data_IF_920428667716
#
_entry.id   IF_920428667716
#
_cell.length_a   1.000
_cell.length_b   1.000
_cell.length_c   1.000
_cell.angle_alpha   90.00
_cell.angle_beta   90.00
_cell.angle_gamma   90.00
#
_symmetry.space_group_name_H-M   'P 1'
#
loop_
_entity.id
_entity.type
_entity.pdbx_description
1 polymer ?
#
# COMPACT_ATOMS: atom_id res chain seq x y z
N UNK A 1 7.52 4.36 -30.81
CA UNK A 1 7.09 3.52 -29.62
C UNK A 1 7.89 3.23 -28.84
N UNK A 2 9.05 2.25 -29.32
CA UNK A 2 10.46 1.22 -29.24
C UNK A 2 11.53 2.24 -27.99
N UNK A 3 11.74 3.17 -28.48
CA UNK A 3 12.82 4.53 -27.72
C UNK A 3 12.26 4.73 -26.21
N UNK A 4 10.74 4.40 -25.94
CA UNK A 4 10.57 4.52 -24.50
C UNK A 4 10.68 3.33 -24.05
N UNK A 5 10.24 1.93 -24.41
CA UNK A 5 10.45 0.96 -24.03
C UNK A 5 12.02 0.30 -23.48
N UNK A 6 12.82 0.65 -24.09
CA UNK A 6 14.28 0.73 -23.44
C UNK A 6 14.50 1.08 -21.94
N UNK A 7 14.05 2.76 -21.65
CA UNK A 7 14.42 3.46 -20.43
C UNK A 7 13.00 2.89 -19.65
N UNK A 8 11.61 2.20 -19.87
CA UNK A 8 11.06 1.87 -18.92
C UNK A 8 11.31 0.57 -18.51
N UNK A 9 11.75 -0.60 -19.01
CA UNK A 9 12.05 -1.80 -19.19
C UNK A 9 13.40 -2.00 -18.28
N UNK A 10 14.25 -0.95 -18.06
CA UNK A 10 15.19 -0.40 -17.18
C UNK A 10 15.01 -0.48 -15.74
N UNK A 11 13.84 0.71 -15.17
CA UNK A 11 13.07 1.18 -14.57
C UNK A 11 12.62 -0.50 -13.60
N UNK A 12 12.03 -1.02 -14.40
CA UNK A 12 11.21 -2.20 -13.81
C UNK A 12 12.60 -3.41 -13.04
N UNK A 13 13.51 -3.31 -14.01
CA UNK A 13 14.58 -4.26 -13.79
C UNK A 13 15.62 -3.61 -12.31
N UNK A 14 15.53 -2.21 -12.43
CA UNK A 14 15.72 -1.78 -11.08
C UNK A 14 15.47 -1.85 -10.00
N UNK A 15 13.52 -1.77 -10.52
CA UNK A 15 13.10 -2.08 -9.05
C UNK A 15 12.82 -3.53 -8.49
N UNK A 16 12.56 -4.37 -9.66
CA UNK A 16 12.71 -5.56 -9.48
C UNK A 16 13.80 -6.51 -8.76
N UNK A 17 15.09 -5.86 -8.97
CA UNK A 17 16.75 -5.99 -8.62
C UNK A 17 16.47 -5.52 -6.91
N UNK A 18 16.25 -4.27 -6.48
CA UNK A 18 15.73 -3.65 -5.53
C UNK A 18 15.12 -4.58 -4.43
N UNK A 19 13.62 -4.78 -4.87
CA UNK A 19 13.00 -6.00 -4.36
C UNK A 19 13.67 -7.13 -3.82
N UNK A 20 14.25 -7.87 -4.85
CA UNK A 20 15.22 -9.13 -4.43
C UNK A 20 16.01 -9.01 -3.59
N UNK A 21 16.68 -7.38 -3.97
CA UNK A 21 17.89 -7.19 -2.89
C UNK A 21 17.19 -7.31 -1.43
N UNK A 22 15.94 -6.23 -1.04
CA UNK A 22 15.41 -6.70 -0.12
C UNK A 22 14.77 -7.55 0.27
N UNK A 23 14.53 -8.44 -0.43
CA UNK A 23 13.85 -9.69 -0.23
C UNK A 23 15.18 -10.60 0.63
N UNK A 24 16.18 -10.58 -0.07
CA UNK A 24 17.18 -11.40 0.76
C UNK A 24 17.71 -10.59 1.45
N UNK A 25 17.92 -9.53 1.40
CA UNK A 25 18.05 -8.80 3.25
C UNK A 25 17.77 -9.10 4.13
N UNK A 26 16.37 -9.76 3.48
CA UNK A 26 15.14 -9.69 5.34
C UNK A 26 15.40 -11.64 5.86
N UNK A 27 15.91 -12.26 4.89
CA UNK A 27 17.03 -13.52 5.41
C UNK A 27 17.92 -13.32 5.99
N UNK A 28 18.84 -11.95 5.95
CA UNK A 28 20.59 -11.77 6.72
C UNK A 28 19.63 -10.95 8.27
N UNK A 29 19.95 -11.26 9.39
CA UNK A 29 19.70 -10.83 10.75
C UNK A 29 20.43 -9.79 10.64
N UNK A 30 19.96 -8.33 11.53
CA UNK A 30 20.38 -7.45 12.10
C UNK A 30 20.49 -7.39 13.52
N UNK A 31 22.02 -7.09 13.99
CA UNK A 31 21.84 -7.13 15.40
C UNK A 31 21.47 -5.75 15.85
N UNK A 32 20.28 -5.56 16.74
CA UNK A 32 20.29 -4.41 17.39
C UNK A 32 21.05 -3.62 17.92
N UNK A 33 21.87 -4.33 18.73
CA UNK A 33 22.64 -3.18 19.39
C UNK A 33 23.61 -2.88 19.08
N UNK A 34 24.30 -3.28 17.88
CA UNK A 34 25.95 -3.19 17.10
C UNK A 34 25.43 -2.78 15.95
N UNK A 35 24.44 -2.54 15.05
CA UNK A 35 23.99 -2.48 13.50
C UNK A 35 24.90 -3.04 12.77
N UNK A 36 25.48 -4.02 12.92
CA UNK A 36 26.14 -5.02 12.18
C UNK A 36 25.25 -5.81 11.56
N UNK A 37 25.78 -5.82 10.02
CA UNK A 37 25.19 -6.99 9.58
C UNK A 37 26.12 -8.34 9.08
N UNK A 38 25.47 -8.74 10.24
CA UNK A 38 25.95 -10.34 10.31
C UNK A 38 25.02 -11.22 9.85
N UNK A 39 25.79 -11.80 8.05
CA UNK A 39 25.79 -12.36 6.93
C UNK A 39 25.18 -14.33 7.64
N UNK A 40 24.28 -13.84 8.73
CA UNK A 40 24.25 -15.72 8.76
C UNK A 40 22.92 -15.55 8.28
N UNK A 41 23.02 -16.47 7.38
CA UNK A 41 21.36 -17.40 7.04
C UNK A 41 20.54 -17.65 8.36
N UNK A 42 19.46 -17.06 8.77
CA UNK A 42 18.73 -17.15 10.00
C UNK A 42 17.02 -17.14 9.84
N UNK A 43 16.59 -17.99 10.04
CA UNK A 43 14.96 -17.81 10.26
C UNK A 43 14.47 -16.86 11.13
N UNK A 44 15.50 -16.38 12.32
CA UNK A 44 15.06 -15.87 13.81
C UNK A 44 14.42 -14.41 13.38
N UNK A 45 14.48 -14.10 12.47
CA UNK A 45 14.02 -12.67 11.84
C UNK A 45 12.06 -12.75 11.78
N UNK A 46 11.67 -14.22 11.08
CA UNK A 46 10.80 -14.49 10.77
C UNK A 46 9.76 -15.02 12.33
N UNK A 47 11.04 -15.31 12.47
CA UNK A 47 10.38 -15.99 14.27
C UNK A 47 10.19 -14.95 15.14
N UNK A 48 11.03 -14.35 15.24
CA UNK A 48 11.02 -12.56 16.40
C UNK A 48 9.41 -12.31 15.73
N UNK A 49 9.11 -11.98 14.41
CA UNK A 49 7.52 -11.41 14.07
C UNK A 49 6.43 -12.14 14.32
N UNK A 50 6.62 -13.53 14.23
CA UNK A 50 5.94 -14.46 14.62
C UNK A 50 5.67 -14.79 16.33
N UNK A 51 6.88 -14.58 17.15
CA UNK A 51 6.59 -14.55 18.61
C UNK A 51 6.28 -13.31 19.13
N UNK A 52 7.04 -12.24 19.01
CA UNK A 52 7.01 -10.67 19.56
C UNK A 52 5.77 -10.50 19.29
N UNK A 53 4.61 -10.30 20.67
CA UNK A 53 2.90 -10.05 20.70
C UNK A 53 3.23 -8.42 19.94
N UNK A 54 4.37 -7.63 20.02
CA UNK A 54 4.04 -5.78 19.63
C UNK A 54 4.32 -6.32 18.21
N UNK A 55 4.86 -6.81 17.20
CA UNK A 55 4.56 -6.88 15.93
C UNK A 55 3.77 -7.36 15.42
N UNK A 56 3.39 -8.27 16.05
CA UNK A 56 1.58 -9.27 15.85
C UNK A 56 0.50 -8.47 16.03
N UNK A 57 0.38 -7.34 17.05
CA UNK A 57 -0.42 -6.22 17.39
C UNK A 57 -0.42 -5.29 16.59
N UNK A 58 0.85 -5.08 15.55
CA UNK A 58 0.99 -3.48 14.91
C UNK A 58 0.15 -4.60 13.77
N UNK A 59 0.54 -5.92 13.49
CA UNK A 59 0.25 -5.96 11.68
C UNK A 59 -1.55 -5.81 11.87
N UNK A 60 -1.67 -6.89 12.81
CA UNK A 60 -3.51 -6.98 13.23
C UNK A 60 -3.99 -5.67 13.55
N UNK A 61 -3.21 -4.53 14.00
CA UNK A 61 -4.07 -3.44 14.16
C UNK A 61 -3.86 -2.75 12.56
N UNK A 62 -2.80 -2.71 11.62
CA UNK A 62 -2.94 -2.35 10.34
C UNK A 62 -3.51 -2.67 9.73
N UNK A 63 -3.91 -4.17 9.44
CA UNK A 63 -4.76 -5.00 8.72
C UNK A 63 -6.14 -4.54 8.92
N UNK A 64 -6.80 -4.67 10.32
CA UNK A 64 -7.38 -4.14 10.34
C UNK A 64 -8.63 -3.29 10.94
N UNK A 65 -7.30 -2.00 10.60
CA UNK A 65 -7.86 -0.52 10.22
C UNK A 65 -7.78 -0.57 8.65
N UNK A 66 -7.48 -0.98 7.79
CA UNK A 66 -7.32 -1.37 6.37
C UNK A 66 -8.40 -1.81 5.81
N UNK A 67 -8.65 -3.00 6.54
CA UNK A 67 -10.06 -3.97 5.98
C UNK A 67 -11.30 -3.06 6.93
N UNK A 68 -11.76 -2.13 8.13
CA UNK A 68 -12.37 -1.43 8.26
C UNK A 68 -12.55 -0.61 7.12
N UNK A 69 -11.42 0.16 7.03
CA UNK A 69 -11.47 1.49 6.03
C UNK A 69 -12.04 1.32 4.26
N UNK A 70 -11.29 0.29 3.91
CA UNK A 70 -12.03 -0.41 2.50
C UNK A 70 -13.74 -0.62 3.06
N UNK A 71 -14.19 -1.54 4.13
CA UNK A 71 -15.43 -1.91 4.07
C UNK A 71 -16.49 -0.42 4.21
N UNK A 72 -16.48 0.25 4.97
CA UNK A 72 -16.20 1.47 5.05
C UNK A 72 -16.79 2.14 3.47
N UNK A 73 -15.78 2.72 3.24
CA UNK A 73 -15.68 3.16 2.04
C UNK A 73 -15.99 2.53 1.09
N UNK A 74 -16.27 1.15 0.37
CA UNK A 74 -17.13 0.41 -0.24
C UNK A 74 -18.25 0.65 0.37
N UNK A 75 -18.99 0.70 1.57
CA UNK A 75 -20.16 0.47 2.08
C UNK A 75 -20.96 1.94 1.40
N UNK A 76 -20.19 3.03 1.60
CA UNK A 76 -20.55 4.63 1.15
C UNK A 76 -20.63 5.06 -0.26
N UNK A 77 -19.54 4.24 -1.04
CA UNK A 77 -19.20 4.62 -2.37
C UNK A 77 -20.06 3.80 -3.44
N UNK A 78 -20.27 2.31 -2.79
CA UNK A 78 -21.17 2.01 -3.79
C UNK A 78 -22.64 2.84 -3.63
N UNK A 79 -22.97 2.93 -3.15
CA UNK A 79 -24.87 3.65 -3.17
C UNK A 79 -24.71 4.78 -3.23
N UNK A 80 -23.32 5.87 -3.37
CA UNK A 80 -23.61 7.28 -3.75
C UNK A 80 -23.36 6.79 -5.41
N UNK A 81 -22.43 6.07 -5.93
CA UNK A 81 -22.06 5.87 -7.46
C UNK A 81 -23.32 5.55 -8.00
N UNK A 82 -23.91 4.21 -7.12
CA UNK A 82 -25.63 4.03 -7.83
C UNK A 82 -26.57 4.81 -8.13
N UNK A 83 -26.39 5.86 -7.30
CA UNK A 83 -27.53 6.52 -7.21
C UNK A 83 -27.05 7.86 -8.34
N UNK A 84 -25.64 8.18 -8.08
CA UNK A 84 -25.16 9.41 -9.37
C UNK A 84 -25.66 8.49 -11.03
N UNK A 85 -25.18 6.99 -11.43
CA UNK A 85 -25.50 6.64 -12.22
C UNK A 85 -26.90 6.00 -12.86
N UNK A 86 -27.78 5.45 -11.80
CA UNK A 86 -29.87 5.87 -11.98
C UNK A 86 -30.01 6.99 -11.89
N UNK A 87 -30.00 7.75 -10.91
CA UNK A 87 -31.21 8.16 -10.40
C UNK A 87 -30.59 9.80 -10.41
N UNK A 88 -29.32 10.47 -10.57
CA UNK A 88 -28.91 11.79 -10.58
C UNK A 88 -29.61 12.11 -12.27
N UNK A 89 -30.28 13.43 -12.13
CA UNK A 89 -30.07 14.60 -13.65
C UNK A 89 -28.42 14.82 -13.96
N UNK A 90 -28.24 15.45 -15.42
CA UNK A 90 -27.12 15.73 -15.80
C UNK A 90 -26.30 16.82 -14.33
N UNK A 91 -27.48 18.03 -14.10
CA UNK A 91 -26.73 18.79 -13.44
C UNK A 91 -26.68 18.28 -11.78
N UNK A 92 -27.10 17.28 -11.33
CA UNK A 92 -26.81 16.56 -9.86
C UNK A 92 -25.60 16.04 -10.27
N UNK A 93 -25.15 15.00 -11.27
CA UNK A 93 -23.91 14.63 -11.30
C UNK A 93 -22.87 15.46 -11.11
N UNK A 94 -23.11 16.92 -11.71
CA UNK A 94 -21.69 17.71 -12.18
C UNK A 94 -21.66 18.58 -10.36
N UNK A 95 -22.51 18.79 -10.00
CA UNK A 95 -22.48 18.77 -8.75
C UNK A 95 -21.67 18.38 -7.41
N UNK A 96 -22.21 16.86 -7.58
CA UNK A 96 -21.65 16.26 -6.85
C UNK A 96 -20.12 15.35 -6.74
N UNK A 97 -19.97 15.55 -7.97
CA UNK A 97 -17.93 15.50 -8.78
C UNK A 97 -17.50 16.67 -8.57
N UNK A 98 -17.98 17.92 -8.48
CA UNK A 98 -17.62 19.02 -8.09
C UNK A 98 -17.13 19.27 -6.49
N UNK A 99 -18.25 18.43 -5.89
CA UNK A 99 -18.43 18.70 -4.18
C UNK A 99 -17.26 17.11 -3.96
N UNK A 100 -16.76 16.35 -4.40
CA UNK A 100 -15.96 15.16 -4.06
C UNK A 100 -14.61 15.39 -4.44
N UNK A 101 -14.41 16.18 -5.83
CA UNK A 101 -13.09 17.07 -6.43
C UNK A 101 -12.62 18.57 -5.88
N UNK A 102 -13.09 19.19 -5.91
CA UNK A 102 -12.99 20.44 -5.00
C UNK A 102 -12.14 19.96 -3.92
N UNK A 103 -12.65 19.61 -2.57
CA UNK A 103 -11.84 19.48 -1.19
C UNK A 103 -10.45 18.59 -1.59
N UNK A 104 -10.35 17.52 -2.16
CA UNK A 104 -8.97 16.99 -3.38
C UNK A 104 -8.21 18.14 -3.26
N UNK A 105 -8.59 18.96 -4.62
CA UNK A 105 -7.87 20.24 -5.13
C UNK A 105 -7.26 21.27 -3.89
N UNK A 106 -8.24 21.26 -3.04
CA UNK A 106 -8.21 22.40 -1.48
C UNK A 106 -7.45 21.71 -0.56
N UNK A 107 -6.91 20.05 -0.85
CA UNK A 107 -5.95 19.65 0.35
C UNK A 107 -4.52 19.51 -0.05
N UNK A 108 -4.07 20.16 -1.57
CA UNK A 108 -3.05 20.18 -2.26
C UNK A 108 -2.63 21.62 -1.96
#
# INVERSE_FOLDING_TARGET
MLLLALPLGWFVVIYLASLVLLLIASFWSIDAFTTEIVQVWNLDNFQTILTNETYRTIIFRTVWMATRVTLIDAAIAFPFAYFMARVASRRTQTLLFAAVLLPLWASY
#
